data_IF_294707021831
#
_entry.id   IF_294707021831
#
_cell.length_a   1.000
_cell.length_b   1.000
_cell.length_c   1.000
_cell.angle_alpha   90.00
_cell.angle_beta   90.00
_cell.angle_gamma   90.00
#
_symmetry.space_group_name_H-M   'P 1'
#
loop_
_entity.id
_entity.type
_entity.pdbx_description
1 polymer ?
#
# COMPACT_ATOMS: atom_id res chain seq x y z
N UNK A 1 -14.45 -10.46 -4.08
CA UNK A 1 -13.91 -9.30 -3.50
C UNK A 1 -14.88 -8.92 -2.26
N UNK A 2 -14.17 -9.58 -1.28
CA UNK A 2 -14.52 -9.64 0.30
C UNK A 2 -13.50 -8.79 1.04
N UNK A 3 -12.39 -8.47 0.69
CA UNK A 3 -11.64 -7.33 1.60
C UNK A 3 -11.99 -5.92 1.75
N UNK A 4 -12.41 -5.69 2.56
CA UNK A 4 -13.00 -4.26 3.37
C UNK A 4 -11.22 -3.62 4.07
N UNK A 5 -10.98 -3.03 4.10
CA UNK A 5 -9.88 -2.33 4.55
C UNK A 5 -10.24 -1.55 5.92
N UNK A 6 -9.43 -1.32 6.94
CA UNK A 6 -10.06 -0.80 8.03
C UNK A 6 -10.25 0.79 7.84
N UNK A 7 -11.10 1.29 8.42
CA UNK A 7 -11.52 3.02 8.21
C UNK A 7 -12.23 2.65 6.85
N UNK A 8 -12.58 2.07 6.14
CA UNK A 8 -13.14 1.95 4.99
C UNK A 8 -14.94 1.13 4.90
N UNK A 9 -15.34 2.29 3.89
CA UNK A 9 -16.74 1.16 4.25
C UNK A 9 -17.37 0.60 2.11
N UNK A 10 -16.22 0.98 1.81
CA UNK A 10 -15.80 -0.01 0.28
C UNK A 10 -14.86 -0.53 0.32
N UNK A 11 -15.32 -2.06 -0.45
CA UNK A 11 -14.60 -2.73 -0.68
C UNK A 11 -13.18 -2.60 -1.49
N UNK A 12 -11.77 -3.15 -1.37
CA UNK A 12 -10.57 -3.10 -1.80
C UNK A 12 -10.52 -3.19 -3.46
N UNK A 13 -11.69 -3.86 -3.52
CA UNK A 13 -12.21 -3.70 -5.73
C UNK A 13 -12.72 -2.37 -5.89
N UNK A 14 -13.34 -1.65 -5.40
CA UNK A 14 -14.01 -0.27 -5.13
C UNK A 14 -13.27 0.79 -5.05
N UNK A 15 -12.42 0.45 -4.21
CA UNK A 15 -11.31 1.65 -3.99
C UNK A 15 -10.18 2.26 -5.45
N UNK A 16 -10.05 3.68 -5.47
CA UNK A 16 -9.42 4.03 -6.43
C UNK A 16 -8.09 3.56 -6.66
N UNK A 17 -7.25 3.26 -7.34
CA UNK A 17 -6.02 3.01 -7.74
C UNK A 17 -5.18 3.45 -6.70
N UNK A 18 -5.56 5.01 -6.40
CA UNK A 18 -4.30 5.50 -6.24
C UNK A 18 -4.94 5.07 -4.59
N UNK A 19 -5.38 4.84 -3.99
CA UNK A 19 -5.95 4.43 -2.98
C UNK A 19 -5.35 2.89 -2.95
N UNK A 20 -5.74 2.06 -3.37
CA UNK A 20 -5.25 1.10 -3.73
C UNK A 20 -3.61 0.75 -3.50
N UNK A 21 -3.06 1.26 -4.50
CA UNK A 21 -1.33 1.17 -4.07
C UNK A 21 -1.04 1.68 -2.95
N UNK A 22 -1.55 2.57 -2.31
CA UNK A 22 -0.92 3.20 -1.00
C UNK A 22 -1.06 2.44 0.26
N UNK A 23 -2.22 1.07 0.29
CA UNK A 23 -2.65 0.20 1.21
C UNK A 23 -2.14 -0.96 1.12
N UNK A 24 -1.84 -1.41 -0.41
CA UNK A 24 -1.45 -3.16 -0.35
C UNK A 24 -0.26 -3.00 0.75
N UNK A 25 -0.06 -4.21 0.46
CA UNK A 25 0.89 -5.02 1.52
C UNK A 25 2.18 -4.71 1.20
N UNK A 26 1.90 -5.13 -0.45
CA UNK A 26 3.44 -4.71 -1.75
C UNK A 26 3.72 -3.38 -1.69
N UNK A 27 3.03 -2.78 -1.73
CA UNK A 27 3.59 -1.24 -1.65
C UNK A 27 3.72 -0.72 -0.32
N UNK A 28 4.00 -1.02 0.40
CA UNK A 28 4.76 -1.19 2.14
C UNK A 28 5.67 -1.89 2.46
N UNK A 29 5.91 -3.04 1.64
CA UNK A 29 6.84 -4.03 1.21
C UNK A 29 8.39 -2.93 0.36
N UNK A 30 7.76 -2.54 -0.67
CA UNK A 30 8.65 -1.37 -1.75
C UNK A 30 8.92 -0.44 -1.15
N UNK A 31 8.12 0.22 -0.04
CA UNK A 31 8.50 1.51 0.42
C UNK A 31 9.39 1.49 1.84
N UNK A 32 9.53 0.13 2.28
CA UNK A 32 10.25 0.05 3.24
C UNK A 32 11.54 -0.98 2.53
N UNK A 33 11.83 -1.51 1.30
CA UNK A 33 12.93 -1.48 0.79
C UNK A 33 13.44 -0.22 0.09
N UNK A 34 12.95 0.65 -0.09
CA UNK A 34 12.96 2.38 -0.75
C UNK A 34 14.13 2.80 0.16
N UNK A 35 13.25 2.45 1.53
CA UNK A 35 13.70 3.58 2.47
C UNK A 35 15.08 2.99 2.78
N UNK A 36 15.84 1.41 2.74
CA UNK A 36 16.36 0.85 3.33
C UNK A 36 17.42 1.35 2.16
N UNK A 37 17.18 1.30 0.90
CA UNK A 37 18.21 1.65 -0.16
C UNK A 37 18.70 3.07 -0.03
N UNK A 38 17.70 4.09 0.35
CA UNK A 38 18.32 5.29 0.27
C UNK A 38 19.00 5.56 1.55
N UNK A 39 19.02 4.27 2.30
CA UNK A 39 20.03 4.80 4.23
C UNK A 39 21.69 3.85 2.97
N UNK A 40 21.70 2.92 2.45
CA UNK A 40 23.04 2.55 2.33
C UNK A 40 23.83 3.83 0.93
N UNK A 41 23.01 4.22 0.13
CA UNK A 41 23.34 5.27 -0.94
C UNK A 41 24.22 6.59 0.20
N UNK A 42 23.79 6.61 1.42
CA UNK A 42 24.11 7.84 2.09
C UNK A 42 25.66 7.63 3.10
#
# INVERSE_FOLDING_TARGET
>A
PIFIPEGYDQTFAQLDDNIKNGMSHRYRSIDKMRGFLEKLDS
#
